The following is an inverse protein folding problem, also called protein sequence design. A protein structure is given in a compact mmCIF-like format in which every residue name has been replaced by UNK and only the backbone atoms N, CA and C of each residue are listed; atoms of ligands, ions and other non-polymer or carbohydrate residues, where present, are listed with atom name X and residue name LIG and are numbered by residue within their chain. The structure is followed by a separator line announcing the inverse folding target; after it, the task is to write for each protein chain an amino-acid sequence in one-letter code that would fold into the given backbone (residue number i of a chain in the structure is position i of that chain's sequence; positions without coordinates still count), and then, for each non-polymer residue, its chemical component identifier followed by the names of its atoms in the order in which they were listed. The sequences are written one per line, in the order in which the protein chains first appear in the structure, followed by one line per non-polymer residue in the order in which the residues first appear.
data_IF_676290280527
#
_entry.id   IF_676290280527
#
_cell.length_a   1.000
_cell.length_b   1.000
_cell.length_c   1.000
_cell.angle_alpha   90.00
_cell.angle_beta   90.00
_cell.angle_gamma   90.00
#
_symmetry.space_group_name_H-M   'P 1'
#
loop_
_entity.id
_entity.type
_entity.pdbx_description
1 polymer ?
#
# COMPACT_ATOMS: atom_id res chain seq x y z
N UNK A 1 -48.33 -14.96 18.72
CA UNK A 1 -48.89 -13.93 17.66
C UNK A 1 -47.99 -12.84 17.72
N UNK A 2 -46.95 -12.15 17.38
CA UNK A 2 -46.65 -10.83 17.41
C UNK A 2 -47.50 -9.97 16.55
N UNK A 3 -47.67 -8.74 17.21
CA UNK A 3 -48.89 -7.78 16.68
C UNK A 3 -48.22 -7.32 15.12
N UNK A 4 -49.18 -7.08 14.29
CA UNK A 4 -48.51 -6.96 13.08
C UNK A 4 -48.00 -6.06 13.31
N UNK A 5 -47.03 -5.19 12.35
CA UNK A 5 -46.47 -4.09 12.81
C UNK A 5 -47.26 -3.11 12.05
N UNK A 6 -48.19 -1.67 12.09
CA UNK A 6 -48.78 -1.10 11.22
C UNK A 6 -48.26 -0.59 9.88
N UNK A 7 -46.96 -0.51 9.80
CA UNK A 7 -46.26 -0.48 8.47
C UNK A 7 -45.49 -1.45 8.09
N UNK A 8 -46.14 -2.29 7.53
CA UNK A 8 -45.52 -3.53 6.54
C UNK A 8 -44.50 -2.78 5.67
N UNK A 9 -42.98 -2.16 6.02
CA UNK A 9 -42.40 -1.98 4.99
C UNK A 9 -41.65 -3.32 4.75
N UNK A 10 -41.28 -3.68 3.27
CA UNK A 10 -40.79 -5.17 2.91
C UNK A 10 -39.65 -5.04 3.34
N UNK A 11 -39.13 -4.31 3.97
CA UNK A 11 -37.86 -4.97 4.81
C UNK A 11 -37.48 -5.12 5.94
N UNK A 12 -39.04 -5.27 6.86
CA UNK A 12 -39.46 -5.64 8.18
C UNK A 12 -38.60 -7.21 8.40
N UNK A 13 -38.32 -7.54 9.46
CA UNK A 13 -38.40 -8.62 10.28
C UNK A 13 -39.24 -9.76 9.98
N UNK A 14 -40.26 -9.15 9.70
CA UNK A 14 -41.60 -9.77 9.13
C UNK A 14 -41.43 -10.80 7.64
N UNK A 15 -40.44 -10.24 6.96
CA UNK A 15 -39.82 -10.82 5.37
C UNK A 15 -38.63 -11.81 5.78
N UNK A 16 -37.59 -11.97 6.84
CA UNK A 16 -37.09 -12.59 6.96
C UNK A 16 -37.22 -14.35 7.00
N UNK A 17 -36.07 -15.18 6.61
CA UNK A 17 -36.27 -16.32 6.56
C UNK A 17 -36.27 -16.92 8.22
N UNK A 18 -37.30 -18.13 8.51
CA UNK A 18 -36.56 -18.04 10.25
C UNK A 18 -35.37 -19.08 10.87
N UNK A 19 -34.48 -18.91 9.37
CA UNK A 19 -33.12 -19.26 9.55
C UNK A 19 -32.24 -17.85 9.55
N UNK A 20 -31.62 -17.52 10.78
CA UNK A 20 -30.62 -16.52 10.85
C UNK A 20 -29.06 -17.17 10.48
N UNK A 21 -28.63 -16.87 9.81
CA UNK A 21 -27.08 -17.58 10.26
C UNK A 21 -26.45 -17.05 11.34
N UNK A 22 -26.23 -17.98 11.65
CA UNK A 22 -24.92 -17.50 12.61
C UNK A 22 -23.88 -16.28 12.47
N UNK A 23 -23.88 -15.55 13.33
CA UNK A 23 -22.99 -14.59 13.12
C UNK A 23 -21.78 -14.41 13.49
N UNK A 24 -20.60 -14.18 12.59
CA UNK A 24 -18.94 -14.54 12.80
C UNK A 24 -18.72 -13.40 13.52
N UNK A 25 -18.93 -12.91 14.97
CA UNK A 25 -18.42 -12.33 15.75
C UNK A 25 -17.09 -12.51 15.93
N UNK A 26 -16.25 -13.84 15.57
CA UNK A 26 -14.47 -13.35 15.40
C UNK A 26 -14.23 -12.15 14.51
N UNK A 27 -14.94 -11.90 13.67
CA UNK A 27 -14.33 -11.10 12.37
C UNK A 27 -14.47 -9.55 13.28
N UNK A 28 -14.55 -9.23 14.61
CA UNK A 28 -14.96 -8.45 15.73
C UNK A 28 -13.41 -8.04 16.06
N UNK A 29 -12.54 -9.68 15.97
CA UNK A 29 -11.19 -9.26 16.92
C UNK A 29 -10.20 -10.37 16.08
N UNK A 30 -10.28 -10.62 14.52
CA UNK A 30 -9.54 -10.93 13.38
C UNK A 30 -8.22 -10.02 13.39
N UNK A 31 -6.93 -10.07 14.04
CA UNK A 31 -5.83 -9.46 14.01
C UNK A 31 -5.68 -8.95 12.53
N UNK A 32 -5.27 -8.02 12.64
CA UNK A 32 -4.61 -7.22 10.94
C UNK A 32 -3.49 -6.55 10.98
N UNK A 33 -2.79 -6.37 9.75
CA UNK A 33 -1.56 -6.06 9.79
C UNK A 33 -1.92 -4.65 8.33
N UNK A 34 -0.99 -3.81 8.95
CA UNK A 34 -1.04 -2.76 7.54
C UNK A 34 0.37 -3.01 6.74
N UNK A 35 0.54 -3.08 6.23
CA UNK A 35 2.01 -3.71 5.40
C UNK A 35 2.16 -1.87 4.34
N UNK A 36 1.60 -1.54 4.43
CA UNK A 36 1.84 -0.50 3.44
C UNK A 36 0.78 1.30 3.96
N UNK A 37 1.62 2.10 4.75
CA UNK A 37 0.67 3.30 5.29
C UNK A 37 2.02 4.34 5.62
N UNK A 38 1.81 5.57 5.77
CA UNK A 38 2.34 6.54 6.28
C UNK A 38 2.03 6.90 7.29
N UNK A 39 1.85 6.07 8.61
CA UNK A 39 1.51 6.99 9.57
C UNK A 39 1.98 7.38 10.71
N UNK A 40 3.36 8.11 10.13
CA UNK A 40 3.87 8.42 11.02
C UNK A 40 3.88 10.06 10.53
N UNK A 41 2.94 10.22 9.34
CA UNK A 41 2.73 11.63 8.61
C UNK A 41 1.19 11.71 9.03
N UNK A 42 0.37 10.93 9.57
CA UNK A 42 -0.87 11.07 9.92
C UNK A 42 -1.60 12.29 11.23
N UNK A 43 -2.20 12.42 11.57
CA UNK A 43 -3.10 12.65 12.97
C UNK A 43 -3.11 11.80 14.17
N UNK A 44 -3.18 12.36 15.19
CA UNK A 44 -3.22 11.66 16.37
C UNK A 44 -4.58 10.77 15.84
N UNK A 45 -5.36 11.56 15.86
CA UNK A 45 -6.69 10.86 15.31
C UNK A 45 -6.75 9.29 14.44
N UNK A 46 -6.56 9.45 13.75
CA UNK A 46 -6.17 8.51 12.39
C UNK A 46 -5.48 7.54 12.91
N UNK A 47 -3.96 7.81 13.66
CA UNK A 47 -3.48 6.46 14.37
C UNK A 47 -4.44 5.61 15.80
N UNK A 48 -5.29 6.91 16.02
CA UNK A 48 -6.44 6.18 17.22
C UNK A 48 -7.12 5.09 16.41
N UNK A 49 -7.61 5.49 15.29
CA UNK A 49 -8.40 4.95 14.38
C UNK A 49 -8.15 3.21 14.07
N UNK A 50 -6.78 2.85 13.75
CA UNK A 50 -6.21 1.98 13.53
C UNK A 50 -6.30 1.30 14.97
N UNK A 51 -5.41 1.63 16.11
CA UNK A 51 -5.89 1.10 17.48
C UNK A 51 -7.15 0.26 17.64
N UNK A 52 -7.97 1.23 17.45
CA UNK A 52 -9.53 0.91 17.49
C UNK A 52 -10.44 -0.18 17.13
N UNK A 53 -9.48 -0.13 15.96
CA UNK A 53 -10.12 -1.08 14.61
C UNK A 53 -9.38 -2.65 14.97
N UNK A 54 -8.63 -2.63 15.80
CA UNK A 54 -7.93 -3.69 16.01
C UNK A 54 -6.22 -4.10 15.47
N UNK A 55 -5.91 -2.99 14.69
CA UNK A 55 -4.80 -2.71 14.03
C UNK A 55 -3.43 -3.60 15.05
N UNK A 56 -3.10 -4.63 14.53
CA UNK A 56 -1.68 -5.40 15.28
C UNK A 56 -0.70 -4.59 15.41
N UNK A 57 -0.31 -4.92 13.68
CA UNK A 57 1.12 -4.37 13.71
C UNK A 57 0.94 -3.45 12.19
N UNK A 58 1.79 -2.66 11.69
CA UNK A 58 1.82 -1.94 10.24
C UNK A 58 3.57 -1.65 10.17
N UNK A 59 3.70 -1.51 8.82
CA UNK A 59 4.92 -0.71 8.06
C UNK A 59 4.88 0.56 7.56
N UNK A 60 5.31 0.95 8.30
CA UNK A 60 5.32 2.78 7.71
C UNK A 60 6.60 2.96 6.48
N UNK A 61 5.97 3.09 5.48
CA UNK A 61 6.76 3.28 4.29
C UNK A 61 7.56 5.16 4.43
N UNK A 62 8.84 5.26 4.61
CA UNK A 62 9.63 6.29 4.56
C UNK A 62 9.91 6.30 3.21
N UNK A 63 9.55 6.60 2.26
CA UNK A 63 9.90 6.67 0.70
C UNK A 63 8.83 7.70 0.09
N UNK A 64 8.08 8.07 0.77
CA UNK A 64 7.02 9.49 0.21
C UNK A 64 7.81 10.25 0.14
N UNK A 65 7.67 10.78 -1.14
CA UNK A 65 8.51 11.63 -1.84
C UNK A 65 7.88 13.66 -1.47
N UNK A 66 6.12 12.80 -0.83
CA UNK A 66 5.48 14.52 -0.47
C UNK A 66 5.67 15.48 0.18
N UNK A 67 6.75 14.85 1.30
CA UNK A 67 7.30 16.02 2.39
C UNK A 67 8.16 16.83 2.26
N UNK A 68 8.90 16.69 1.06
CA UNK A 68 10.45 17.23 0.59
C UNK A 68 9.74 18.46 -0.09
N UNK A 69 10.87 19.67 0.55
CA UNK A 69 10.64 21.08 0.20
C UNK A 69 10.44 21.62 -0.97
N UNK A 70 11.58 20.81 -2.38
CA UNK A 70 11.59 21.28 -3.68
C UNK A 70 12.02 20.10 -4.19
N UNK A 71 12.02 20.29 -5.99
CA UNK A 71 12.33 19.40 -6.45
C UNK A 71 13.77 19.82 -7.49
N UNK A 72 14.39 19.34 -8.12
CA UNK A 72 14.50 17.47 -7.60
C UNK A 72 15.05 17.89 -6.34
N UNK A 73 14.69 16.58 -5.47
CA UNK A 73 15.30 16.58 -4.13
C UNK A 73 16.14 16.18 -3.85
N UNK A 74 17.19 16.63 -2.44
CA UNK A 74 18.54 16.63 -2.11
C UNK A 74 18.64 15.37 -1.48
N UNK A 75 19.33 14.31 -1.45
CA UNK A 75 19.43 12.72 -0.68
C UNK A 75 19.92 13.26 0.70
N UNK A 76 20.06 14.50 1.36
CA UNK A 76 19.85 15.08 3.10
C UNK A 76 18.25 14.84 2.92
N UNK A 77 17.22 15.66 1.97
CA UNK A 77 15.87 15.45 2.80
C UNK A 77 15.29 14.21 2.88
N UNK A 78 15.70 13.19 2.10
CA UNK A 78 15.03 12.30 1.87
C UNK A 78 16.03 11.01 3.50
N UNK A 79 17.21 11.11 3.88
CA UNK A 79 17.83 10.73 5.16
C UNK A 79 17.20 11.38 6.25
N UNK A 80 16.90 12.91 6.31
CA UNK A 80 16.24 13.54 7.17
C UNK A 80 14.07 13.17 7.65
N UNK A 81 13.64 12.11 6.50
CA UNK A 81 12.67 11.98 6.26
C UNK A 81 13.07 10.08 7.03
N UNK A 82 13.82 9.34 7.11
CA UNK A 82 13.96 8.45 7.33
C UNK A 82 14.49 8.38 8.66
N UNK A 83 15.30 9.54 8.78
CA UNK A 83 15.10 9.55 10.25
C UNK A 83 13.93 10.07 11.21
N UNK A 84 13.45 11.10 10.69
CA UNK A 84 11.60 11.38 11.53
C UNK A 84 11.02 10.17 12.00
N UNK A 85 10.94 9.37 10.36
CA UNK A 85 10.35 7.74 10.91
C UNK A 85 10.73 7.25 12.01
N UNK A 86 12.01 6.90 12.12
CA UNK A 86 12.81 5.96 12.88
C UNK A 86 12.86 6.51 14.39
N UNK A 87 12.88 8.33 14.39
CA UNK A 87 12.62 8.93 15.48
C UNK A 87 11.44 8.94 16.51
N UNK A 88 10.65 9.03 15.83
CA UNK A 88 8.85 8.40 15.90
C UNK A 88 8.22 7.63 16.10
N UNK A 89 8.35 6.36 15.80
CA UNK A 89 7.94 5.34 15.77
C UNK A 89 7.76 4.71 17.18
N UNK A 90 8.67 4.81 18.29
CA UNK A 90 8.48 4.39 19.97
C UNK A 90 7.37 5.44 19.80
N UNK A 91 7.42 6.60 20.24
CA UNK A 91 6.18 7.04 20.88
C UNK A 91 4.64 6.89 20.20
N UNK A 92 4.93 6.44 18.54
CA UNK A 92 3.65 6.46 18.17
C UNK A 92 2.78 4.77 18.96
N UNK A 93 4.23 3.88 19.06
CA UNK A 93 3.72 2.41 19.53
C UNK A 93 2.91 2.92 21.08
N UNK A 94 3.87 3.43 22.09
CA UNK A 94 3.38 3.75 23.26
C UNK A 94 2.27 4.40 23.16
N UNK A 95 1.51 5.30 22.47
CA UNK A 95 0.16 5.47 22.48
C UNK A 95 -0.60 5.64 21.79
N UNK A 96 -0.61 4.78 21.39
CA UNK A 96 -1.99 3.62 20.00
C UNK A 96 -1.13 1.57 20.45
N UNK A 97 0.15 1.46 21.18
CA UNK A 97 -0.23 -0.06 21.41
C UNK A 97 -0.49 -0.81 20.36
N UNK A 98 -0.33 -0.59 18.70
CA UNK A 98 0.14 -1.60 18.22
C UNK A 98 1.71 -1.42 17.66
N UNK A 99 2.55 -2.82 17.03
CA UNK A 99 3.58 -2.68 16.77
C UNK A 99 3.78 -1.58 15.42
N UNK A 100 4.59 -1.10 15.14
CA UNK A 100 5.16 -0.14 14.06
C UNK A 100 6.50 -0.87 13.65
N UNK A 101 6.89 -1.40 12.38
CA UNK A 101 8.37 -1.49 11.66
C UNK A 101 8.41 -0.35 10.50
N UNK A 102 9.38 -0.26 9.46
CA UNK A 102 10.02 0.59 8.66
C UNK A 102 9.82 -0.07 7.23
N UNK A 103 9.66 0.73 6.38
CA UNK A 103 10.21 0.33 5.19
C UNK A 103 10.69 1.28 4.59
N UNK A 104 12.00 1.39 4.14
CA UNK A 104 12.66 2.57 4.13
C UNK A 104 13.19 2.88 2.66
N UNK A 105 13.33 4.11 1.77
CA UNK A 105 13.33 3.67 0.33
C UNK A 105 12.87 5.07 -0.21
N UNK A 106 13.76 5.02 -1.70
CA UNK A 106 13.67 5.38 -2.84
C UNK A 106 12.65 6.20 -3.43
N UNK A 107 11.48 6.46 -4.04
CA UNK A 107 10.80 6.24 -4.79
C UNK A 107 11.04 7.34 -6.09
N UNK A 108 11.19 6.92 -7.12
CA UNK A 108 11.20 7.06 -8.52
C UNK A 108 9.94 8.42 -8.89
N UNK A 109 8.85 8.61 -8.34
CA UNK A 109 7.90 9.49 -8.72
C UNK A 109 8.58 11.27 -8.68
N UNK A 110 9.41 11.23 -8.24
CA UNK A 110 10.48 12.51 -7.94
C UNK A 110 12.48 12.17 -8.00
N UNK A 111 12.60 13.09 -9.11
CA UNK A 111 14.33 13.01 -9.18
C UNK A 111 15.16 13.23 -7.89
N UNK A 112 16.41 12.48 -7.54
CA UNK A 112 16.83 12.80 -6.52
C UNK A 112 18.38 13.23 -6.85
N UNK A 113 18.76 14.39 -6.77
CA UNK A 113 20.11 14.69 -6.52
C UNK A 113 20.83 13.59 -5.66
N UNK A 114 22.17 13.36 -6.96
CA UNK A 114 23.21 12.24 -6.31
C UNK A 114 22.54 11.45 -5.59
N UNK A 115 21.82 10.01 -6.11
CA UNK A 115 21.26 9.23 -5.54
C UNK A 115 22.42 7.97 -5.05
N UNK A 116 23.48 7.97 -5.66
CA UNK A 116 24.39 6.92 -5.09
C UNK A 116 24.89 7.23 -3.97
N UNK A 117 24.91 8.25 -3.37
CA UNK A 117 25.30 8.96 -1.78
C UNK A 117 24.28 8.44 -1.10
N UNK A 118 23.09 8.74 -1.60
CA UNK A 118 21.54 8.18 -0.36
C UNK A 118 21.78 6.53 -0.47
N UNK A 119 22.22 5.68 -1.50
CA UNK A 119 21.84 4.55 -1.44
C UNK A 119 23.32 3.93 -0.58
N UNK A 120 24.71 4.67 -0.86
CA UNK A 120 25.56 3.88 0.18
C UNK A 120 25.10 4.50 1.58
N UNK A 121 23.69 5.19 2.17
CA UNK A 121 24.09 5.32 3.28
C UNK A 121 22.73 4.51 4.18
N UNK A 122 21.96 4.09 2.76
CA UNK A 122 20.80 3.33 3.01
C UNK A 122 21.13 2.07 3.48
N UNK A 123 22.37 1.34 3.41
CA UNK A 123 23.22 0.42 4.04
C UNK A 123 22.97 0.54 5.83
N UNK A 124 23.36 1.39 6.22
CA UNK A 124 23.03 1.78 7.38
C UNK A 124 21.80 1.36 8.34
N UNK A 125 20.50 2.31 7.55
CA UNK A 125 19.27 1.92 7.89
C UNK A 125 18.60 1.07 7.51
N UNK A 126 19.53 -0.07 6.64
CA UNK A 126 18.78 -1.73 6.64
C UNK A 126 18.87 -2.47 7.85
N UNK A 127 20.68 -2.40 8.31
CA UNK A 127 21.06 -2.88 9.72
C UNK A 127 20.67 -2.55 10.83
N UNK A 128 19.32 -1.95 10.69
CA UNK A 128 18.37 -1.50 12.08
C UNK A 128 17.22 -2.42 12.08
N UNK A 129 17.12 -3.04 13.41
CA UNK A 129 16.00 -3.78 13.99
C UNK A 129 14.26 -3.43 13.65
N UNK A 130 14.14 -2.21 13.43
CA UNK A 130 13.15 -1.54 13.10
C UNK A 130 12.70 -1.22 12.03
N UNK A 131 13.49 -2.09 10.71
CA UNK A 131 13.43 -2.04 9.07
C UNK A 131 13.06 -3.25 8.99
N UNK A 132 12.27 -3.64 8.49
CA UNK A 132 11.73 -4.54 8.34
C UNK A 132 11.44 -4.64 6.34
N UNK A 133 11.97 -3.75 5.63
CA UNK A 133 11.66 -3.90 4.31
C UNK A 133 12.40 -2.32 3.51
N UNK A 134 13.00 -2.46 2.27
CA UNK A 134 13.26 -1.80 0.95
C UNK A 134 12.01 -1.53 0.26
N UNK A 135 12.06 -0.11 0.64
CA UNK A 135 11.14 0.67 -0.61
C UNK A 135 9.99 1.30 0.46
N UNK A 136 8.89 2.19 -0.31
CA UNK A 136 8.44 1.91 -1.51
C UNK A 136 9.40 2.31 -2.39
N UNK A 137 9.38 1.44 -3.71
CA UNK A 137 10.34 1.81 -4.82
C UNK A 137 9.95 1.08 -5.86
N UNK A 138 10.42 1.74 -7.37
CA UNK A 138 9.93 1.13 -8.47
C UNK A 138 10.18 2.03 -9.70
N UNK A 139 9.70 1.49 -10.53
CA UNK A 139 10.16 3.13 -12.01
C UNK A 139 8.57 3.32 -12.21
N UNK A 140 8.29 4.76 -12.37
CA UNK A 140 7.47 5.52 -12.84
C UNK A 140 7.10 6.20 -14.15
N UNK A 141 5.93 5.67 -15.13
CA UNK A 141 5.82 6.02 -16.35
C UNK A 141 5.84 7.85 -16.26
N UNK A 142 5.27 8.21 -15.61
CA UNK A 142 5.58 9.70 -15.23
C UNK A 142 5.73 10.50 -13.69
N UNK A 143 6.99 11.51 -13.75
CA UNK A 143 7.50 12.06 -12.25
C UNK A 143 6.43 13.55 -11.94
N UNK A 144 6.76 13.88 -11.33
CA UNK A 144 6.02 14.99 -10.73
C UNK A 144 7.32 16.56 -10.55
N UNK A 145 7.00 17.33 -10.97
CA UNK A 145 8.26 18.55 -11.49
C UNK A 145 8.86 18.30 -12.48
N UNK A 146 9.65 17.55 -12.09
CA UNK A 146 11.36 17.10 -12.85
C UNK A 146 11.00 15.38 -13.41
N UNK A 147 11.26 15.60 -14.78
CA UNK A 147 11.27 14.46 -15.62
C UNK A 147 12.21 13.36 -14.70
N UNK A 148 12.59 12.03 -14.83
CA UNK A 148 13.76 11.32 -14.51
C UNK A 148 13.66 10.46 -16.04
N UNK A 149 15.04 9.97 -16.15
CA UNK A 149 14.94 9.00 -17.50
C UNK A 149 15.09 7.67 -17.05
N UNK A 150 14.52 6.71 -17.72
CA UNK A 150 13.95 5.53 -17.27
C UNK A 150 15.36 4.84 -16.72
N UNK A 151 16.38 4.62 -17.25
CA UNK A 151 17.52 4.26 -17.04
C UNK A 151 18.03 4.69 -16.14
N UNK A 152 17.70 5.82 -15.46
CA UNK A 152 18.39 6.13 -14.20
C UNK A 152 17.32 6.11 -13.34
N UNK A 153 16.52 5.95 -13.44
CA UNK A 153 15.26 5.28 -11.99
C UNK A 153 15.18 4.15 -12.03
N UNK A 154 15.55 2.66 -13.17
CA UNK A 154 15.68 1.52 -13.13
C UNK A 154 17.52 1.46 -12.32
N UNK A 155 18.06 2.22 -12.38
CA UNK A 155 19.43 1.70 -12.04
C UNK A 155 19.28 2.06 -10.04
N UNK A 156 18.59 3.04 -9.97
CA UNK A 156 18.44 3.55 -8.46
C UNK A 156 17.22 2.35 -7.99
N UNK A 157 16.27 1.52 -8.61
CA UNK A 157 15.41 0.82 -8.41
C UNK A 157 16.17 -0.56 -7.65
N UNK A 158 16.80 -0.83 -8.88
CA UNK A 158 18.19 -2.28 -8.71
C UNK A 158 19.19 -1.80 -7.67
N UNK A 159 19.46 -1.03 -7.46
CA UNK A 159 20.10 -1.04 -6.45
C UNK A 159 20.01 -0.67 -4.99
N UNK A 160 18.57 -0.66 -5.09
CA UNK A 160 17.60 -0.67 -3.47
C UNK A 160 17.47 -2.24 -3.30
N UNK A 161 17.30 -3.12 -4.41
CA UNK A 161 16.79 -4.88 -4.63
C UNK A 161 18.18 -5.36 -4.54
N UNK A 162 19.73 -5.02 -4.50
CA UNK A 162 20.89 -5.08 -4.21
C UNK A 162 20.77 -5.21 -2.58
N UNK A 163 20.28 -3.99 -2.00
CA UNK A 163 20.77 -3.47 -0.62
C UNK A 163 19.62 -4.68 -0.05
N UNK A 164 18.21 -4.70 -0.64
CA UNK A 164 17.36 -5.93 -0.24
C UNK A 164 17.81 -7.15 0.07
N UNK A 165 18.79 -7.66 -1.31
CA UNK A 165 19.02 -9.06 -1.45
C UNK A 165 20.18 -8.91 -0.07
N UNK A 166 21.10 -7.89 0.16
CA UNK A 166 22.03 -8.09 1.18
C UNK A 166 22.10 -8.33 2.05
N UNK A 167 21.04 -7.66 2.61
CA UNK A 167 20.32 -7.37 4.20
C UNK A 167 19.32 -8.46 4.23
N UNK A 168 18.84 -9.53 3.92
CA UNK A 168 17.65 -10.26 3.88
C UNK A 168 16.57 -9.74 4.01
N UNK A 169 16.31 -8.72 3.01
CA UNK A 169 14.80 -8.15 3.23
C UNK A 169 13.87 -8.03 2.24
N UNK A 170 12.48 -7.98 2.45
CA UNK A 170 12.11 -7.88 1.28
C UNK A 170 11.37 -6.59 1.19
N UNK A 171 11.39 -6.17 -0.62
CA UNK A 171 10.78 -5.27 -1.35
C UNK A 171 9.23 -4.91 -1.25
N UNK A 172 9.13 -3.41 -0.91
CA UNK A 172 8.20 -2.77 -1.68
C UNK A 172 7.99 -1.98 -2.48
N UNK A 173 7.36 -2.94 -3.54
CA UNK A 173 7.41 -2.70 -4.80
C UNK A 173 6.41 -1.68 -5.71
N UNK A 174 6.54 -0.17 -5.96
CA UNK A 174 5.70 0.62 -6.26
C UNK A 174 4.91 -0.05 -7.39
N UNK A 175 3.81 -0.69 -7.82
CA UNK A 175 3.17 -0.93 -9.10
C UNK A 175 2.44 0.28 -9.37
N UNK A 176 2.87 1.16 -10.60
CA UNK A 176 1.85 2.21 -11.15
C UNK A 176 0.53 2.01 -11.59
N UNK A 177 -0.45 2.69 -10.51
CA UNK A 177 -1.91 2.72 -10.56
C UNK A 177 -2.20 3.32 -11.45
N UNK A 178 -3.07 2.45 -12.36
CA UNK A 178 -4.00 2.94 -13.60
C UNK A 178 -5.35 3.94 -12.61
N UNK A 179 -5.50 5.35 -13.61
CA UNK A 179 -6.25 6.51 -12.93
C UNK A 179 -7.54 5.93 -13.12
N UNK A 180 -8.57 5.59 -12.03
CA UNK A 180 -10.22 5.82 -12.80
C UNK A 180 -10.55 6.71 -13.72
N UNK A 181 -12.00 6.27 -14.59
CA UNK A 181 -12.52 7.50 -15.28
C UNK A 181 -13.03 8.44 -14.29
N UNK A 182 -12.63 9.79 -14.41
CA UNK A 182 -13.54 10.60 -13.72
C UNK A 182 -15.17 10.79 -14.34
N UNK A 183 -15.87 10.28 -13.22
CA UNK A 183 -17.38 10.76 -13.73
C UNK A 183 -17.50 12.38 -14.37
N UNK A 184 -16.63 13.77 -13.75
CA UNK A 184 -16.76 14.78 -14.33
C UNK A 184 -15.30 15.74 -14.29
N UNK A 185 -15.02 16.45 -15.38
CA UNK A 185 -13.92 16.93 -15.09
C UNK A 185 -13.90 18.06 -14.05
N UNK A 186 -13.13 18.42 -12.94
CA UNK A 186 -12.64 20.14 -11.94
C UNK A 186 -12.26 21.17 -12.84
N UNK A 187 -12.43 22.13 -12.71
CA UNK A 187 -12.04 23.41 -13.34
C UNK A 187 -10.67 23.36 -13.50
N UNK A 188 -9.98 22.95 -14.90
CA UNK A 188 -8.50 23.69 -15.16
C UNK A 188 -8.01 24.47 -14.48
N UNK A 189 -8.53 25.65 -13.99
CA UNK A 189 -8.07 26.61 -13.91
C UNK A 189 -7.78 26.76 -12.09
N UNK A 190 -7.86 25.70 -11.29
CA UNK A 190 -7.75 25.15 -9.66
C UNK A 190 -7.02 24.47 -10.12
N UNK A 191 -6.58 23.11 -11.08
CA UNK A 191 -5.56 22.41 -10.98
C UNK A 191 -5.53 21.61 -10.04
N UNK A 192 -6.84 20.90 -9.73
CA UNK A 192 -7.12 20.55 -8.18
C UNK A 192 -7.12 19.13 -8.61
N UNK A 193 -6.62 18.06 -7.27
CA UNK A 193 -7.23 16.95 -7.14
C UNK A 193 -8.15 17.09 -5.95
N UNK A 194 -9.36 16.83 -6.02
CA UNK A 194 -10.28 17.11 -4.23
C UNK A 194 -9.93 15.60 -3.60
N UNK A 195 -8.93 15.59 -2.34
CA UNK A 195 -8.92 14.82 -1.31
C UNK A 195 -7.26 14.29 -1.53
N UNK A 196 -6.49 15.06 -2.56
CA UNK A 196 -4.87 14.99 -2.56
C UNK A 196 -4.07 16.51 -2.74
N UNK A 197 -3.32 16.43 -1.93
CA UNK A 197 -2.81 17.93 -1.62
C UNK A 197 -1.86 17.49 -2.72
N UNK A 198 -1.76 18.12 -4.02
CA UNK A 198 -1.08 17.77 -5.43
C UNK A 198 -1.16 18.72 -6.17
N UNK A 199 -0.32 19.12 -6.95
CA UNK A 199 -0.27 20.30 -7.91
C UNK A 199 -0.31 19.66 -9.26
N UNK A 200 -1.75 19.47 -9.65
CA UNK A 200 -1.75 17.94 -10.66
C UNK A 200 -1.42 18.43 -12.15
N UNK A 201 -1.08 19.59 -12.03
CA UNK A 201 -0.13 20.92 -13.64
C UNK A 201 1.68 20.61 -13.40
N UNK A 202 1.64 20.36 -12.67
CA UNK A 202 2.99 19.86 -12.38
C UNK A 202 3.77 18.49 -12.81
N UNK A 203 2.22 17.83 -13.70
CA UNK A 203 2.84 15.98 -13.98
C UNK A 203 3.87 16.84 -15.25
N UNK A 204 4.88 15.59 -15.47
CA UNK A 204 6.14 15.57 -16.65
C UNK A 204 5.16 14.58 -17.70
N UNK A 205 5.71 14.59 -18.86
CA UNK A 205 5.86 14.06 -20.16
C UNK A 205 5.84 12.74 -19.67
N UNK A 206 5.31 11.61 -20.07
CA UNK A 206 5.88 10.04 -19.56
C UNK A 206 7.31 9.73 -20.13
N UNK A 207 7.70 9.01 -19.74
CA UNK A 207 9.37 8.41 -19.57
C UNK A 207 9.69 7.12 -20.22
N UNK A 208 8.20 6.34 -20.03
CA UNK A 208 8.26 4.87 -20.83
C UNK A 208 7.06 4.99 -22.14
N UNK A 209 7.17 4.92 -23.18
CA UNK A 209 6.44 4.47 -24.02
C UNK A 209 6.25 3.18 -24.26
N UNK A 210 4.74 2.61 -24.99
CA UNK A 210 4.26 1.57 -25.03
C UNK A 210 2.94 1.44 -24.82
N UNK A 211 1.90 0.37 -24.97
CA UNK A 211 0.80 0.36 -24.83
C UNK A 211 0.32 0.15 -23.79
N UNK A 212 1.05 -0.34 -22.64
CA UNK A 212 1.11 -0.40 -21.32
C UNK A 212 2.28 -0.05 -20.49
N UNK A 213 2.39 1.25 -20.16
CA UNK A 213 3.41 2.02 -19.25
C UNK A 213 3.78 0.80 -18.03
N UNK A 214 2.24 1.10 -17.47
CA UNK A 214 1.99 0.71 -16.40
C UNK A 214 3.20 -0.58 -15.97
N UNK A 215 2.05 -1.48 -16.64
CA UNK A 215 2.07 -3.13 -16.75
C UNK A 215 4.00 -3.29 -16.90
N UNK A 216 4.06 -2.48 -17.79
CA UNK A 216 5.46 -2.67 -18.61
C UNK A 216 6.77 -2.41 -17.72
N UNK A 217 6.52 -1.29 -16.60
CA UNK A 217 7.38 -0.85 -15.46
C UNK A 217 7.30 -1.91 -14.31
N UNK A 218 6.16 -2.64 -14.25
CA UNK A 218 6.01 -3.88 -13.07
C UNK A 218 6.88 -4.94 -13.61
N UNK A 219 7.02 -5.42 -15.10
CA UNK A 219 7.80 -6.20 -15.88
C UNK A 219 9.33 -6.21 -15.47
N UNK A 220 9.49 -4.53 -15.62
CA UNK A 220 10.97 -3.87 -15.65
C UNK A 220 11.42 -4.32 -14.22
N UNK A 221 10.96 -3.91 -13.30
CA UNK A 221 11.16 -4.01 -11.93
C UNK A 221 11.43 -5.47 -11.28
N UNK A 222 10.21 -6.55 -11.86
CA UNK A 222 10.73 -7.62 -11.60
C UNK A 222 11.77 -8.29 -12.15
N UNK A 223 11.86 -8.25 -13.11
CA UNK A 223 12.99 -8.53 -13.86
C UNK A 223 14.59 -7.49 -13.43
N UNK A 224 14.74 -6.74 -12.75
CA UNK A 224 15.74 -5.79 -11.75
C UNK A 224 15.34 -6.56 -10.55
N UNK A 225 14.79 -7.06 -10.30
CA UNK A 225 14.99 -8.20 -9.02
C UNK A 225 15.80 -9.18 -8.85
N UNK A 226 15.47 -9.79 -10.41
CA UNK A 226 15.88 -11.29 -10.46
C UNK A 226 17.78 -10.71 -10.62
N UNK A 227 17.92 -9.84 -11.82
CA UNK A 227 19.37 -9.22 -11.57
C UNK A 227 19.62 -8.39 -10.50
N UNK A 228 19.04 -8.55 -9.65
CA UNK A 228 19.82 -7.94 -8.53
C UNK A 228 20.13 -9.29 -7.47
N UNK A 229 19.67 -10.27 -7.83
CA UNK A 229 19.36 -11.39 -7.17
C UNK A 229 18.71 -11.20 -5.72
N UNK A 230 17.41 -10.71 -5.95
CA UNK A 230 16.04 -11.44 -4.73
C UNK A 230 15.11 -11.37 -5.71
N UNK A 231 15.09 -12.99 -4.43
CA UNK A 231 13.87 -13.64 -4.83
C UNK A 231 12.28 -13.08 -4.93
N UNK A 232 12.18 -13.15 -6.33
CA UNK A 232 10.33 -12.77 -6.16
C UNK A 232 9.40 -13.33 -4.63
N UNK A 233 9.89 -14.20 -4.33
CA UNK A 233 8.88 -14.39 -3.06
C UNK A 233 9.26 -13.05 -1.60
N UNK A 234 10.40 -12.41 -1.97
CA UNK A 234 10.89 -11.77 -1.21
C UNK A 234 10.02 -9.98 -1.67
N UNK A 235 9.33 -9.91 -3.50
CA UNK A 235 8.85 -8.85 -3.48
C UNK A 235 7.13 -8.89 -3.30
N UNK A 236 6.80 -7.83 -2.42
CA UNK A 236 5.46 -7.11 -2.07
C UNK A 236 5.48 -5.87 -3.39
N UNK A 237 4.30 -6.52 -4.18
CA UNK A 237 3.86 -5.39 -5.15
C UNK A 237 2.69 -5.02 -4.55
N UNK A 238 2.92 -3.46 -4.00
CA UNK A 238 2.03 -2.58 -3.90
C UNK A 238 0.92 -1.90 -4.58
N UNK A 239 -0.34 -1.42 -4.23
CA UNK A 239 -1.12 -0.79 -5.15
C UNK A 239 -1.72 -1.65 -6.29
N UNK A 240 -1.73 -3.25 -6.11
CA UNK A 240 -2.36 -3.89 -7.89
C UNK A 240 -3.81 -3.13 -7.63
N UNK A 241 -3.66 -3.74 -9.11
CA UNK A 241 -4.98 -3.55 -9.82
C UNK A 241 -5.33 -4.51 -11.22
N UNK A 242 -6.40 -3.81 -11.37
CA UNK A 242 -6.60 -5.00 -12.41
C UNK A 242 -5.76 -5.05 -13.77
N UNK A 243 -5.00 -3.86 -13.33
CA UNK A 243 -4.44 -3.87 -14.69
C UNK A 243 -2.94 -5.04 -14.54
N UNK A 244 -2.66 -4.93 -13.13
CA UNK A 244 -1.22 -6.03 -13.03
C UNK A 244 -1.38 -7.59 -11.64
N UNK A 245 -2.61 -6.99 -11.56
CA UNK A 245 -3.33 -8.57 -10.80
C UNK A 245 -2.68 -10.05 -11.71
N UNK A 246 -3.73 -10.35 -13.12
CA UNK A 246 -3.24 -11.68 -13.48
C UNK A 246 -1.63 -12.24 -13.85
N UNK A 247 -0.99 -10.90 -14.07
CA UNK A 247 0.68 -10.97 -14.12
C UNK A 247 1.00 -11.48 -13.46
N UNK A 248 1.28 -10.56 -12.23
CA UNK A 248 1.39 -11.28 -10.49
C UNK A 248 1.37 -12.20 -10.13
N UNK A 249 0.02 -12.76 -10.21
CA UNK A 249 -0.60 -14.08 -9.09
C UNK A 249 -0.24 -15.13 -10.64
N UNK A 250 -0.41 -14.90 -12.12
CA UNK A 250 0.02 -16.13 -12.42
C UNK A 250 1.29 -16.54 -13.46
N UNK A 251 2.08 -15.42 -13.55
CA UNK A 251 3.00 -15.53 -14.52
C UNK A 251 4.38 -15.50 -13.08
N UNK A 252 4.10 -14.84 -11.71
CA UNK A 252 5.39 -14.62 -10.96
C UNK A 252 4.88 -15.31 -9.56
N UNK A 253 5.91 -15.37 -8.24
CA UNK A 253 6.20 -15.80 -7.24
C UNK A 253 5.67 -14.67 -6.30
N UNK A 254 5.51 -13.52 -6.72
CA UNK A 254 5.57 -12.07 -5.71
C UNK A 254 4.19 -12.32 -4.73
N UNK A 255 4.59 -11.39 -4.02
CA UNK A 255 3.35 -11.15 -2.98
C UNK A 255 2.88 -9.40 -3.86
N UNK A 256 1.30 -9.66 -3.92
CA UNK A 256 0.21 -8.42 -4.18
C UNK A 256 -0.06 -7.83 -2.97
N UNK A 257 -0.62 -6.56 -3.05
CA UNK A 257 -0.79 -6.03 -1.86
C UNK A 257 -1.91 -4.96 -2.48
N UNK A 258 -3.42 -4.27 -2.37
CA UNK A 258 -4.56 -4.24 -2.96
C UNK A 258 -4.21 -3.19 -2.10
N UNK A 259 -4.09 -1.70 -2.42
CA UNK A 259 -4.40 -0.35 -1.63
C UNK A 259 -6.07 0.00 -1.80
N UNK A 260 -6.49 -0.24 -0.30
CA UNK A 260 -8.17 -0.02 -0.20
C UNK A 260 -8.14 1.02 0.65
N UNK A 261 -7.65 1.85 1.33
CA UNK A 261 -7.69 3.24 1.49
C UNK A 261 -7.92 4.39 1.52
N UNK A 262 -7.86 4.53 -0.24
CA UNK A 262 -8.61 5.40 -0.78
C UNK A 262 -8.97 5.22 -2.18
N UNK A 263 -9.83 4.02 -2.28
CA UNK A 263 -10.93 3.43 -3.37
C UNK A 263 -11.26 4.52 -4.27
N UNK A 264 -11.65 5.62 -3.68
CA UNK A 264 -11.82 7.02 -4.16
C UNK A 264 -11.15 7.06 -5.95
N UNK A 265 -9.74 7.32 -4.73
CA UNK A 265 -8.62 7.81 -6.15
C UNK A 265 -8.72 6.66 -7.17
N UNK A 266 -8.21 5.35 -6.80
CA UNK A 266 -7.68 4.20 -7.64
C UNK A 266 -8.49 3.47 -7.73
N UNK A 267 -9.93 3.34 -7.73
CA UNK A 267 -10.78 2.46 -7.90
C UNK A 267 -10.86 1.21 -7.29
N UNK A 268 -9.65 0.56 -6.54
CA UNK A 268 -9.81 -0.92 -6.14
C UNK A 268 -10.65 -0.87 -4.42
N UNK A 269 -11.31 -1.80 -4.32
CA UNK A 269 -11.84 -2.15 -3.15
C UNK A 269 -12.30 -3.79 -2.80
N UNK A 270 -12.71 -4.11 -1.70
CA UNK A 270 -13.13 -5.39 -1.50
C UNK A 270 -13.48 -6.02 -2.30
N UNK A 271 -14.30 -5.96 -3.21
CA UNK A 271 -15.29 -6.52 -4.10
C UNK A 271 -13.58 -7.26 -4.79
N UNK A 272 -12.80 -6.31 -5.75
CA UNK A 272 -11.44 -6.85 -6.14
C UNK A 272 -10.49 -7.81 -5.75
N UNK A 273 -10.35 -7.66 -4.26
CA UNK A 273 -9.90 -8.53 -3.40
C UNK A 273 -10.54 -9.64 -3.42
N UNK A 274 -12.09 -9.63 -3.06
CA UNK A 274 -13.20 -10.91 -3.29
C UNK A 274 -12.66 -11.75 -4.42
N UNK A 275 -12.85 -10.86 -5.88
CA UNK A 275 -12.57 -11.53 -7.21
C UNK A 275 -11.53 -12.49 -7.30
N UNK A 276 -10.15 -11.81 -7.02
CA UNK A 276 -8.33 -12.55 -6.68
C UNK A 276 -9.01 -13.55 -5.81
N UNK A 277 -9.51 -13.37 -5.05
CA UNK A 277 -9.10 -15.18 -3.63
C UNK A 277 -9.95 -15.97 -4.48
N UNK A 278 -11.26 -15.27 -5.31
CA UNK A 278 -12.15 -16.78 -5.97
C UNK A 278 -11.59 -17.02 -6.94
N UNK A 279 -10.65 -16.39 -7.75
CA UNK A 279 -9.57 -17.06 -8.77
C UNK A 279 -8.46 -17.40 -8.24
N UNK A 280 -6.96 -16.97 -7.83
CA UNK A 280 -6.21 -17.18 -6.82
C UNK A 280 -5.99 -17.92 -6.21
N UNK A 281 -7.04 -18.02 -5.17
CA UNK A 281 -6.75 -18.36 -3.49
C UNK A 281 -5.76 -17.26 -2.66
N UNK A 282 -6.36 -17.47 -1.62
CA UNK A 282 -5.74 -16.10 -0.43
C UNK A 282 -4.25 -15.96 -0.23
N UNK A 283 -3.58 -17.08 -0.90
CA UNK A 283 -1.70 -16.99 -0.80
C UNK A 283 -1.51 -15.97 -1.46
N UNK A 284 -0.36 -15.16 -1.28
CA UNK A 284 0.14 -13.78 -1.68
C UNK A 284 -0.71 -12.71 -1.79
N UNK A 285 -1.90 -12.80 -1.31
CA UNK A 285 -3.19 -12.02 -1.73
C UNK A 285 -2.62 -10.90 -0.42
N UNK A 286 -2.56 -9.43 -0.24
CA UNK A 286 -2.71 -9.27 0.75
C UNK A 286 -3.47 -7.74 0.34
N UNK A 287 -4.16 -6.83 1.92
CA UNK A 287 -4.42 -5.73 1.77
C UNK A 287 -3.78 -4.46 2.08
N UNK A 288 -3.45 -3.30 2.04
CA UNK A 288 -3.09 -2.02 2.70
C UNK A 288 -3.88 -1.04 2.61
N UNK A 289 -3.84 0.14 3.92
CA UNK A 289 -4.18 1.31 3.36
C UNK A 289 -3.72 2.24 2.69
N UNK A 290 -1.99 2.77 2.19
CA UNK A 290 -2.01 3.63 1.90
C UNK A 290 -1.83 4.99 2.63
N UNK A 291 -2.33 4.92 4.12
CA UNK A 291 -3.00 6.22 4.44
C UNK A 291 -1.82 7.27 4.65
N UNK A 292 -2.05 8.38 3.68
CA UNK A 292 -0.98 9.28 3.96
C UNK A 292 -1.41 10.61 4.47
N UNK A 293 -1.28 11.94 5.33
CA UNK A 293 -1.92 12.94 5.60
C UNK A 293 -1.91 14.01 4.34
N UNK A 294 -1.26 14.09 3.04
CA UNK A 294 -1.67 14.66 1.93
C UNK A 294 -2.77 14.32 1.41
N UNK A 295 -3.11 12.66 1.57
CA UNK A 295 -4.81 12.07 0.87
C UNK A 295 -5.69 11.81 1.75
N UNK A 296 -6.65 12.21 1.30
CA UNK A 296 -8.15 11.91 2.15
C UNK A 296 -8.34 10.75 2.14
N UNK A 297 -7.46 9.69 2.87
CA UNK A 297 -7.07 8.38 3.01
C UNK A 297 -8.68 7.61 4.56
N UNK A 298 -8.34 6.49 4.37
CA UNK A 298 -9.54 5.66 5.17
C UNK A 298 -8.73 4.72 6.45
N UNK A 299 -8.46 5.56 7.18
CA UNK A 299 -7.77 4.58 8.52
C UNK A 299 -8.18 3.00 8.98
N UNK A 300 -9.57 2.93 8.77
CA UNK A 300 -10.95 1.65 8.67
C UNK A 300 -10.90 0.70 7.55
N UNK A 301 -10.25 1.32 6.70
CA UNK A 301 -10.52 0.68 5.31
C UNK A 301 -10.25 -0.96 5.59
N UNK A 302 -9.03 -1.24 5.89
CA UNK A 302 -8.93 -2.40 6.02
C UNK A 302 -9.64 -3.25 6.84
N UNK A 303 -10.45 -2.96 8.09
CA UNK A 303 -11.52 -3.36 9.00
C UNK A 303 -12.74 -3.00 8.64
N UNK A 304 -13.18 -2.79 7.47
CA UNK A 304 -14.21 -2.42 6.49
C UNK A 304 -14.69 -3.55 5.65
N UNK A 305 -13.00 -4.20 4.79
CA UNK A 305 -12.57 -4.76 4.20
C UNK A 305 -13.00 -6.63 4.66
N UNK A 306 -12.38 -6.43 5.68
CA UNK A 306 -12.89 -7.82 6.62
C UNK A 306 -14.31 -8.35 6.84
N UNK A 307 -14.91 -7.11 6.95
CA UNK A 307 -16.00 -7.41 7.09
C UNK A 307 -17.09 -8.02 5.72
N UNK A 308 -16.51 -6.73 4.37
CA UNK A 308 -17.03 -7.14 3.23
C UNK A 308 -16.62 -8.27 2.36
N UNK A 309 -15.45 -8.75 2.68
CA UNK A 309 -15.31 -10.19 2.44
C UNK A 309 -15.90 -11.59 2.83
N UNK A 310 -16.07 -11.22 3.69
CA UNK A 310 -16.88 -12.24 4.35
C UNK A 310 -18.62 -12.15 4.05
N UNK A 311 -19.08 -10.93 3.60
CA UNK A 311 -20.57 -11.06 2.75
C UNK A 311 -19.90 -10.92 1.38
N UNK A 312 -18.91 -11.25 0.86
CA UNK A 312 -18.69 -11.59 -0.53
C UNK A 312 -18.99 -13.11 -0.94
N UNK A 313 -18.57 -13.94 0.61
CA UNK A 313 -18.44 -15.63 0.85
C UNK A 313 -16.97 -15.51 1.04
N UNK A 314 -16.16 -15.41 1.07
CA UNK A 314 -14.91 -15.80 1.94
C UNK A 314 -14.75 -15.93 2.61
N UNK A 315 -14.08 -17.31 3.02
CA UNK A 315 -13.86 -17.87 4.35
C UNK A 315 -13.44 -17.38 5.65
N UNK A 316 -13.12 -17.02 6.94
CA UNK A 316 -13.02 -16.73 8.02
C UNK A 316 -11.48 -16.90 8.23
N UNK A 317 -11.24 -17.86 7.66
CA UNK A 317 -9.18 -18.49 7.50
C UNK A 317 -8.71 -17.37 6.48
N UNK A 318 -9.74 -17.70 5.07
CA UNK A 318 -9.18 -17.01 3.92
C UNK A 318 -9.05 -15.54 4.38
N UNK A 319 -9.76 -14.82 4.33
CA UNK A 319 -9.93 -13.34 5.07
C UNK A 319 -8.26 -13.45 6.25
N UNK A 320 -8.18 -14.04 6.97
CA UNK A 320 -7.28 -14.04 8.15
C UNK A 320 -6.13 -14.23 7.45
N UNK A 321 -5.68 -15.06 6.53
CA UNK A 321 -4.37 -15.33 5.92
C UNK A 321 -4.17 -13.79 4.95
N UNK A 322 -5.22 -13.31 4.35
CA UNK A 322 -5.01 -11.93 3.90
C UNK A 322 -4.57 -10.62 4.31
N UNK A 323 -5.24 -10.48 5.79
CA UNK A 323 -5.31 -9.49 6.35
C UNK A 323 -4.19 -9.60 7.57
N UNK A 324 -3.70 -10.80 7.69
CA UNK A 324 -2.29 -10.95 9.24
C UNK A 324 -1.84 -12.07 8.70
N UNK A 325 -1.97 -13.37 8.13
CA UNK A 325 -1.02 -13.85 7.85
C UNK A 325 0.17 -13.73 6.79
N UNK A 326 -0.35 -13.56 5.31
CA UNK A 326 0.12 -13.06 4.66
C UNK A 326 1.54 -11.83 4.83
N UNK A 327 1.10 -10.68 5.22
CA UNK A 327 1.68 -9.93 5.94
C UNK A 327 2.90 -10.07 7.01
N UNK A 328 2.83 -10.54 8.12
CA UNK A 328 3.13 -10.84 9.31
C UNK A 328 4.34 -12.16 8.70
N UNK A 329 4.15 -12.84 7.57
CA UNK A 329 4.94 -14.02 7.25
C UNK A 329 6.37 -12.87 6.78
N UNK A 330 6.00 -12.16 5.34
CA UNK A 330 6.91 -11.78 4.70
C UNK A 330 7.55 -10.74 4.76
N UNK A 331 6.65 -9.80 6.04
CA UNK A 331 7.79 -8.91 6.77
C UNK A 331 8.15 -9.27 8.25
N UNK A 332 8.12 -10.35 8.74
CA UNK A 332 8.36 -10.88 10.11
C UNK A 332 7.82 -10.12 11.28
N UNK A 333 6.70 -9.82 11.18
CA UNK A 333 5.88 -8.83 12.24
C UNK A 333 5.46 -10.04 13.21
N UNK A 334 4.76 -9.39 14.17
CA UNK A 334 4.15 -9.44 15.47
C UNK A 334 3.94 -10.89 16.03
N UNK A 335 5.47 -11.09 16.32
CA UNK A 335 5.81 -12.50 16.92
C UNK A 335 5.34 -12.08 18.70
#
# INVERSE_FOLDING_TARGET
MSAPQPTVRPTDAAFLDESDPELPTELLNVPWIDPHNHAHTLSWEDRERYALSGCRSMVMVSSGYHWTPYKPVEASDIRFLWDDAVNRRRAIERNHFFEAKLSLGVHTGVRIENPDELLAAMGDYCALDEVVAVGETGVTPSQHVERWDVDEQQAVVQAQMELAADHDLPVLLHTPNTSTESKREYRDDLGVTPGYEKNAGLGTEPVLDGENPALEAVKRDIEAAGDAGLDEEHVVASHADANNTAYLMAETDCYLSYTIGHSWLVGVDAADVANAIDEYGPKRIMIDTDTANVLRTDPYAVKRAIFELYRYGIDVDDIRTVVYENPRDVFGLAE
#
